data_IF_161739712291
#
_entry.id   IF_161739712291
#
_cell.length_a   1.000
_cell.length_b   1.000
_cell.length_c   1.000
_cell.angle_alpha   90.00
_cell.angle_beta   90.00
_cell.angle_gamma   90.00
#
_symmetry.space_group_name_H-M   'P 1'
#
loop_
_entity.id
_entity.type
_entity.pdbx_description
1 polymer ?
#
# COMPACT_ATOMS: atom_id res chain seq x y z
N UNK A 1 -11.90 18.34 -7.03
CA UNK A 1 -11.37 16.77 -7.50
C UNK A 1 -11.05 16.38 -6.36
N UNK A 2 -11.35 15.83 -5.74
CA UNK A 2 -11.26 14.71 -4.46
C UNK A 2 -9.18 13.80 -5.23
N UNK A 3 -8.36 14.64 -4.27
CA UNK A 3 -7.39 13.79 -4.00
C UNK A 3 -7.65 12.32 -3.96
N UNK A 4 -7.21 11.32 -4.91
CA UNK A 4 -7.35 10.24 -4.91
C UNK A 4 -6.91 9.22 -3.74
N UNK A 5 -7.85 9.09 -2.61
CA UNK A 5 -8.65 8.48 -1.83
C UNK A 5 -8.39 6.90 -2.23
N UNK A 6 -7.95 5.98 -2.87
CA UNK A 6 -7.91 4.64 -3.14
C UNK A 6 -9.52 3.91 -2.23
N UNK A 7 -9.98 4.31 -1.03
CA UNK A 7 -10.93 3.92 -0.35
C UNK A 7 -12.18 3.36 -0.62
N UNK A 8 -11.97 2.16 -0.69
CA UNK A 8 -13.66 1.89 -1.30
C UNK A 8 -14.69 1.90 -0.61
N UNK A 9 -15.75 2.77 -1.54
CA UNK A 9 -16.93 2.65 -0.57
C UNK A 9 -17.57 1.48 -0.07
N UNK A 10 -17.89 1.44 1.17
CA UNK A 10 -18.37 0.02 2.29
C UNK A 10 -19.51 -0.77 0.81
N UNK A 11 -20.05 0.17 0.08
CA UNK A 11 -21.37 -0.78 -0.09
C UNK A 11 -20.58 -1.34 -1.61
N UNK A 12 -19.44 -0.92 -2.55
CA UNK A 12 -18.38 -1.64 -3.56
C UNK A 12 -17.94 -3.06 -2.83
N UNK A 13 -17.48 -2.55 -1.59
CA UNK A 13 -16.93 -3.59 -0.89
C UNK A 13 -17.89 -4.89 -0.72
N UNK A 14 -19.34 -4.66 -0.33
CA UNK A 14 -20.40 -5.21 -0.17
C UNK A 14 -20.79 -5.79 -1.02
N UNK A 15 -20.68 -5.65 -2.69
CA UNK A 15 -21.18 -5.63 -3.53
C UNK A 15 -20.39 -6.88 -4.13
N UNK A 16 -18.72 -6.39 -3.91
CA UNK A 16 -17.78 -7.74 -4.77
C UNK A 16 -17.80 -8.85 -3.62
N UNK A 17 -17.62 -8.53 -2.22
CA UNK A 17 -17.99 -10.07 -1.35
C UNK A 17 -19.35 -10.86 -1.88
N UNK A 18 -19.87 -10.15 -2.06
CA UNK A 18 -21.61 -11.02 -2.58
C UNK A 18 -21.43 -11.58 -3.64
N UNK A 19 -20.73 -11.04 -4.58
CA UNK A 19 -19.98 -11.62 -6.33
C UNK A 19 -19.23 -13.01 -5.52
N UNK A 20 -18.44 -12.87 -4.90
CA UNK A 20 -16.91 -13.64 -4.51
C UNK A 20 -17.53 -14.57 -3.93
N UNK A 21 -18.67 -14.77 -3.04
CA UNK A 21 -19.60 -15.97 -2.41
C UNK A 21 -20.92 -16.54 -3.32
N UNK A 22 -21.06 -16.05 -4.41
CA UNK A 22 -22.04 -16.17 -5.39
C UNK A 22 -22.17 -17.67 -6.09
N UNK A 23 -21.21 -18.23 -5.26
CA UNK A 23 -21.25 -19.38 -6.61
C UNK A 23 -22.58 -20.37 -6.19
N UNK A 24 -23.52 -20.68 -7.12
CA UNK A 24 -25.06 -21.67 -6.64
C UNK A 24 -25.06 -22.59 -6.53
N UNK A 25 -23.88 -23.24 -7.03
CA UNK A 25 -23.48 -24.98 -6.80
C UNK A 25 -22.88 -25.09 -5.90
N UNK A 26 -21.99 -24.44 -5.11
CA UNK A 26 -20.80 -24.55 -3.96
C UNK A 26 -21.77 -24.87 -2.95
N UNK A 27 -21.62 -26.01 -1.74
CA UNK A 27 -22.09 -26.17 -0.16
C UNK A 27 -21.71 -25.07 -0.07
N UNK A 28 -23.25 -24.67 0.81
CA UNK A 28 -22.43 -22.96 1.86
C UNK A 28 -21.42 -22.65 2.85
N UNK A 29 -20.65 -24.12 2.88
CA UNK A 29 -19.27 -24.08 3.51
C UNK A 29 -18.35 -23.22 2.83
N UNK A 30 -18.67 -23.71 1.28
CA UNK A 30 -17.42 -23.31 0.63
C UNK A 30 -17.77 -21.97 -0.16
N UNK A 31 -18.80 -21.20 0.15
CA UNK A 31 -19.52 -19.82 -0.46
C UNK A 31 -18.90 -19.11 0.98
N UNK A 32 -18.76 -19.24 1.64
CA UNK A 32 -18.10 -18.69 2.96
C UNK A 32 -16.90 -18.38 2.74
N UNK A 33 -16.11 -18.91 2.47
CA UNK A 33 -14.64 -19.07 2.21
C UNK A 33 -13.99 -19.14 0.79
N UNK A 34 -13.15 -18.04 0.44
CA UNK A 34 -12.38 -18.37 -0.81
C UNK A 34 -10.92 -19.30 -0.25
N UNK A 35 -10.60 -19.73 -1.28
CA UNK A 35 -9.56 -21.11 -0.99
C UNK A 35 -8.23 -20.75 -2.04
N UNK A 36 -7.22 -19.72 -1.33
CA UNK A 36 -6.30 -20.07 -2.22
C UNK A 36 -5.13 -20.83 -1.66
N UNK A 37 -4.89 -21.52 -2.99
CA UNK A 37 -3.21 -22.34 -2.92
C UNK A 37 -2.37 -21.52 -3.01
N UNK A 38 -1.10 -21.50 -2.25
CA UNK A 38 0.07 -21.20 -2.29
C UNK A 38 1.11 -22.03 -1.86
N UNK A 39 2.24 -21.76 -3.16
CA UNK A 39 3.50 -22.76 -3.50
C UNK A 39 4.75 -21.83 -2.75
N UNK A 40 5.24 -22.21 -1.68
CA UNK A 40 6.53 -21.58 -0.99
C UNK A 40 7.64 -21.52 -2.06
N UNK A 41 8.13 -19.94 -1.98
CA UNK A 41 9.33 -19.78 -2.75
C UNK A 41 10.11 -20.02 -2.21
N UNK A 42 11.28 -21.31 -2.24
CA UNK A 42 12.57 -21.04 -1.38
C UNK A 42 13.44 -19.42 -1.61
N UNK A 43 13.25 -18.58 -1.07
CA UNK A 43 14.78 -18.16 -1.13
C UNK A 43 15.78 -17.68 -0.20
N UNK A 44 16.15 -19.00 0.05
CA UNK A 44 17.28 -19.33 1.90
C UNK A 44 16.54 -19.13 2.79
N UNK A 45 17.82 -18.58 4.19
CA UNK A 45 17.09 -18.72 5.62
C UNK A 45 16.00 -18.01 5.88
N UNK A 46 14.77 -18.29 6.02
CA UNK A 46 13.47 -17.22 6.84
C UNK A 46 12.80 -16.88 5.28
N UNK A 47 12.58 -17.38 4.17
CA UNK A 47 11.87 -17.35 3.63
C UNK A 47 10.21 -17.82 3.37
N UNK A 48 9.95 -16.61 3.66
CA UNK A 48 8.27 -16.54 3.64
C UNK A 48 7.42 -16.17 2.63
N UNK A 49 7.95 -16.07 1.38
CA UNK A 49 7.51 -15.70 0.18
C UNK A 49 6.83 -16.59 -0.31
N UNK A 50 5.63 -17.10 -1.18
CA UNK A 50 4.72 -17.65 -1.34
C UNK A 50 4.41 -17.11 -3.13
N UNK A 51 4.14 -18.10 -3.86
CA UNK A 51 3.63 -17.67 -5.04
C UNK A 51 2.11 -18.25 -5.71
N UNK A 52 1.09 -17.38 -6.18
CA UNK A 52 -0.27 -18.28 -6.75
C UNK A 52 -0.49 -17.02 -7.68
N UNK A 53 -1.93 -17.36 -7.62
CA UNK A 53 -2.55 -16.04 -8.93
C UNK A 53 -3.97 -15.46 -8.30
N UNK A 54 -4.44 -14.01 -7.69
CA UNK A 54 -5.07 -13.79 -7.28
C UNK A 54 -5.94 -12.71 -8.59
N UNK A 55 -7.34 -12.63 -8.03
CA UNK A 55 -7.78 -12.00 -9.09
C UNK A 55 -8.45 -10.59 -8.91
N UNK A 56 -8.64 -9.70 -9.50
CA UNK A 56 -9.35 -8.32 -9.36
C UNK A 56 -9.99 -8.12 -8.01
N UNK A 57 -11.23 -9.06 -8.39
CA UNK A 57 -12.16 -8.94 -6.45
C UNK A 57 -11.80 -8.90 -5.45
N UNK A 58 -10.80 -10.16 -5.51
CA UNK A 58 -9.89 -10.66 -3.74
C UNK A 58 -8.71 -9.20 -3.73
N UNK A 59 -8.43 -8.84 -4.78
CA UNK A 59 -7.28 -7.61 -3.89
C UNK A 59 -7.87 -6.54 -3.91
N UNK A 60 -9.22 -6.23 -4.98
CA UNK A 60 -9.99 -4.45 -4.23
C UNK A 60 -10.77 -4.83 -2.79
N UNK A 61 -10.90 -6.22 -2.35
CA UNK A 61 -11.52 -6.43 -1.49
C UNK A 61 -10.89 -6.79 -0.32
N UNK A 62 -9.98 -7.50 -0.63
CA UNK A 62 -9.45 -8.25 0.82
C UNK A 62 -8.19 -7.58 1.17
N UNK A 63 -7.32 -7.03 0.25
CA UNK A 63 -5.99 -5.82 0.43
C UNK A 63 -6.19 -4.70 0.32
N UNK A 64 -5.70 -4.02 1.56
CA UNK A 64 -5.33 -2.23 1.58
C UNK A 64 -4.07 -2.03 0.64
N UNK A 65 -4.24 -0.92 0.50
CA UNK A 65 -2.98 0.39 -0.22
C UNK A 65 -2.51 1.31 1.15
N UNK A 66 -1.43 0.81 1.25
CA UNK A 66 -0.70 2.31 1.78
C UNK A 66 -0.35 3.38 1.40
N UNK A 67 -0.54 4.37 0.60
CA UNK A 67 -0.28 4.88 -0.24
C UNK A 67 0.07 6.16 0.77
N UNK A 68 1.61 7.04 0.55
CA UNK A 68 2.37 7.87 1.56
C UNK A 68 2.30 9.21 0.64
N UNK A 69 1.21 10.01 1.13
CA UNK A 69 1.05 11.14 1.33
C UNK A 69 1.10 11.99 2.43
N UNK A 70 0.59 13.39 2.62
CA UNK A 70 0.56 14.07 3.88
C UNK A 70 -0.02 13.47 4.94
N UNK A 71 -1.29 13.34 4.90
CA UNK A 71 -2.32 12.60 5.60
C UNK A 71 -1.80 11.06 6.63
N UNK A 72 -0.90 10.46 4.85
CA UNK A 72 -0.83 9.45 5.73
C UNK A 72 0.95 8.86 5.60
N UNK A 73 1.84 9.64 6.45
CA UNK A 73 2.78 9.74 6.41
C UNK A 73 4.28 8.67 6.81
N UNK A 74 2.87 7.07 7.29
CA UNK A 74 3.59 6.08 7.34
C UNK A 74 2.94 4.81 6.34
N UNK A 75 2.70 5.63 4.85
CA UNK A 75 1.88 4.94 3.60
C UNK A 75 3.75 4.70 3.24
N UNK A 76 3.33 3.68 2.12
CA UNK A 76 4.59 2.79 1.69
C UNK A 76 4.68 3.56 0.08
N UNK A 77 3.72 3.25 -0.72
CA UNK A 77 3.04 3.77 -1.99
C UNK A 77 3.35 5.14 -2.35
N UNK A 78 3.54 4.91 -3.14
CA UNK A 78 3.64 6.16 -4.31
C UNK A 78 1.84 6.53 -4.66
N UNK A 79 1.34 7.67 -5.11
CA UNK A 79 0.08 8.34 -5.22
C UNK A 79 0.21 7.85 -6.54
N UNK A 80 -1.11 7.38 -6.97
CA UNK A 80 -0.92 6.93 -8.73
C UNK A 80 -1.00 7.56 -9.28
N UNK A 81 -0.03 7.71 -10.43
CA UNK A 81 -0.44 8.53 -11.69
C UNK A 81 -1.24 7.96 -12.31
N UNK A 82 -2.24 8.95 -12.49
CA UNK A 82 -3.75 8.78 -12.98
C UNK A 82 -3.66 8.07 -14.96
N UNK A 83 -2.69 8.79 -15.32
CA UNK A 83 -2.12 8.01 -16.79
C UNK A 83 -1.71 6.99 -16.85
N UNK A 84 -1.02 6.07 -16.18
CA UNK A 84 -0.93 5.28 -16.06
C UNK A 84 -2.15 4.29 -15.90
N UNK A 85 -2.84 4.54 -14.68
CA UNK A 85 -4.33 3.81 -14.65
C UNK A 85 -5.33 3.84 -15.72
N UNK A 86 -4.93 5.24 -16.44
CA UNK A 86 -6.03 5.43 -17.68
C UNK A 86 -5.04 4.49 -18.90
N UNK A 87 -4.09 4.12 -19.01
CA UNK A 87 -3.49 3.65 -19.95
C UNK A 87 -3.66 1.87 -19.79
N UNK A 88 -3.81 1.26 -18.59
CA UNK A 88 -3.79 -0.02 -18.31
C UNK A 88 -5.33 -0.38 -18.82
N UNK A 89 -6.66 0.58 -18.04
CA UNK A 89 -7.75 0.56 -17.75
C UNK A 89 -8.63 0.67 -19.35
N UNK A 90 -8.00 1.57 -20.14
CA UNK A 90 -8.46 1.53 -21.55
C UNK A 90 -7.60 0.19 -22.15
N UNK A 91 -6.75 -0.49 -22.01
CA UNK A 91 -6.00 -1.71 -22.46
C UNK A 91 -7.63 -2.81 -22.52
N UNK A 92 -7.92 -3.07 -21.16
CA UNK A 92 -8.49 -3.98 -20.85
C UNK A 92 -9.72 -4.04 -21.37
N UNK A 93 -10.83 -2.38 -21.53
CA UNK A 93 -11.41 -2.28 -22.32
C UNK A 93 -11.37 -2.74 -24.04
N UNK A 94 -10.30 -2.38 -24.29
CA UNK A 94 -9.99 -2.44 -26.09
C UNK A 94 -9.58 -4.03 -26.27
N UNK A 95 -9.00 -4.65 -25.67
CA UNK A 95 -8.64 -5.77 -25.50
C UNK A 95 -8.87 -7.05 -24.81
N UNK A 96 -9.84 -8.49 -25.19
CA UNK A 96 -9.84 -9.51 -24.70
C UNK A 96 -8.48 -9.87 -24.13
N UNK A 97 -7.36 -9.68 -24.80
CA UNK A 97 -6.10 -10.21 -24.86
C UNK A 97 -5.15 -9.64 -23.72
N UNK A 98 -5.51 -8.30 -23.10
CA UNK A 98 -4.56 -7.52 -22.41
C UNK A 98 -3.74 -8.43 -21.19
N UNK A 99 -2.56 -8.22 -21.60
CA UNK A 99 -2.14 -9.35 -20.81
C UNK A 99 -1.12 -7.95 -20.15
N UNK A 100 -1.06 -8.64 -18.21
CA UNK A 100 -0.27 -7.41 -17.45
C UNK A 100 0.12 -8.69 -16.80
N UNK A 101 1.79 -8.91 -17.70
CA UNK A 101 2.75 -10.58 -17.27
C UNK A 101 3.50 -10.01 -15.90
N UNK A 102 3.64 -9.26 -15.02
CA UNK A 102 4.02 -8.64 -13.84
C UNK A 102 3.35 -9.18 -12.86
N UNK A 103 3.83 -9.59 -11.73
CA UNK A 103 3.08 -10.18 -10.45
C UNK A 103 2.83 -8.88 -9.90
N UNK A 104 1.63 -9.04 -8.99
CA UNK A 104 1.36 -8.19 -8.11
C UNK A 104 1.73 -8.58 -7.08
N UNK A 105 2.44 -7.88 -6.00
CA UNK A 105 3.20 -8.24 -4.42
C UNK A 105 2.22 -7.86 -3.07
N UNK A 106 1.97 -8.87 -2.59
CA UNK A 106 1.00 -8.42 -1.20
C UNK A 106 1.69 -8.81 -0.03
N UNK A 107 1.54 -8.37 0.81
CA UNK A 107 1.94 -9.09 2.66
C UNK A 107 0.35 -9.04 3.28
N UNK A 108 0.64 -10.27 3.90
CA UNK A 108 -0.57 -11.06 4.23
C UNK A 108 -0.21 -10.05 6.15
N UNK A 109 -1.25 -9.58 6.49
CA UNK A 109 -1.13 -9.10 8.36
C UNK A 109 -0.37 -10.46 8.89
N UNK A 110 0.00 -10.28 9.83
CA UNK A 110 0.68 -11.10 10.90
C UNK A 110 -0.33 -11.94 11.59
N UNK A 111 -1.35 -10.58 12.37
CA UNK A 111 -2.71 -10.96 13.03
C UNK A 111 -3.66 -10.55 12.38
N UNK A 112 -4.43 -11.41 11.83
CA UNK A 112 -5.75 -11.24 11.40
C UNK A 112 -6.74 -12.67 11.72
N UNK A 113 -8.46 -12.32 12.03
CA UNK A 113 -9.12 -13.24 12.13
C UNK A 113 -9.71 -13.49 10.70
N UNK A 114 -9.64 -12.66 9.55
CA UNK A 114 -10.15 -13.16 8.12
C UNK A 114 -9.93 -14.07 7.30
N UNK A 115 -8.24 -14.55 7.73
CA UNK A 115 -7.64 -15.63 7.66
C UNK A 115 -7.23 -16.80 8.04
N UNK A 116 -7.05 -17.70 7.53
CA UNK A 116 -5.97 -18.52 8.40
C UNK A 116 -4.86 -19.79 6.98
N UNK A 117 -3.78 -19.97 7.61
CA UNK A 117 -2.94 -21.27 6.29
C UNK A 117 -3.48 -22.52 6.94
N UNK A 118 -3.57 -23.51 6.18
CA UNK A 118 -3.94 -24.16 6.44
C UNK A 118 -2.88 -25.61 5.53
N UNK A 119 -2.19 -26.76 6.44
CA UNK A 119 -1.17 -27.45 5.53
C UNK A 119 -1.87 -28.81 4.84
N UNK A 120 -1.55 -28.28 3.12
CA UNK A 120 -2.06 -29.29 2.41
C UNK A 120 -1.21 -30.90 2.37
N UNK A 121 -2.11 -31.99 3.00
CA UNK A 121 -1.60 -33.34 3.15
C UNK A 121 -0.96 -33.66 2.26
N UNK A 122 0.19 -33.95 2.51
CA UNK A 122 1.07 -34.94 1.12
C UNK A 122 1.95 -33.56 1.03
N UNK A 123 1.83 -32.65 0.99
CA UNK A 123 2.74 -31.70 -0.15
C UNK A 123 3.06 -29.86 0.82
N UNK A 124 4.28 -30.58 0.96
CA UNK A 124 5.05 -29.51 2.33
C UNK A 124 5.00 -28.29 1.43
N UNK A 125 5.48 -28.13 0.50
CA UNK A 125 5.49 -26.73 0.02
C UNK A 125 4.16 -26.15 -0.35
N UNK A 126 3.43 -26.44 -0.04
CA UNK A 126 1.48 -26.00 -0.61
C UNK A 126 1.23 -25.44 0.45
N UNK A 127 0.84 -24.44 0.70
CA UNK A 127 -0.44 -24.46 2.12
C UNK A 127 -1.76 -23.80 0.79
N UNK A 128 -2.84 -23.53 1.97
CA UNK A 128 -4.14 -23.29 1.88
C UNK A 128 -4.29 -22.12 2.35
N UNK A 129 -4.32 -21.04 1.88
CA UNK A 129 -4.46 -19.51 2.42
C UNK A 129 -6.47 -19.74 2.59
N UNK A 130 -7.13 -20.02 3.45
CA UNK A 130 -8.59 -19.96 3.48
C UNK A 130 -8.75 -18.76 4.27
N UNK A 131 -8.98 -18.20 3.58
CA UNK A 131 -10.28 -16.50 3.87
C UNK A 131 -11.74 -16.54 4.06
N UNK A 132 -11.79 -15.92 5.22
CA UNK A 132 -13.50 -15.87 6.02
C UNK A 132 -14.45 -14.44 5.57
N UNK A 133 -14.86 -14.98 3.76
CA UNK A 133 -15.52 -13.68 3.29
C UNK A 133 -16.83 -13.19 3.95
N UNK A 134 -17.39 -14.38 4.76
CA UNK A 134 -18.62 -14.10 5.52
C UNK A 134 -18.08 -13.23 6.85
N UNK A 135 -17.14 -13.63 7.74
CA UNK A 135 -16.70 -13.06 8.69
C UNK A 135 -16.12 -11.31 7.97
N UNK A 136 -15.19 -11.15 6.92
CA UNK A 136 -15.35 -9.79 6.35
C UNK A 136 -16.64 -9.03 5.96
N UNK A 137 -18.19 -9.80 5.58
CA UNK A 137 -19.36 -9.03 5.42
C UNK A 137 -20.18 -9.04 6.47
N UNK A 138 -19.78 -9.46 7.71
CA UNK A 138 -20.70 -9.40 8.44
C UNK A 138 -19.90 -8.30 9.65
N UNK A 139 -18.52 -8.07 9.23
CA UNK A 139 -17.69 -6.76 9.96
C UNK A 139 -18.06 -5.76 9.06
N UNK A 140 -18.08 -5.46 7.86
CA UNK A 140 -18.27 -4.02 6.93
C UNK A 140 -19.93 -4.08 7.47
N UNK A 141 -20.84 -5.01 7.60
CA UNK A 141 -22.55 -4.60 8.42
C UNK A 141 -22.28 -4.53 9.52
N UNK A 142 -21.14 -4.46 10.37
CA UNK A 142 -21.40 -4.51 11.83
C UNK A 142 -21.40 -2.85 12.27
N UNK A 143 -21.58 -2.08 13.20
CA UNK A 143 -21.92 -0.68 13.56
C UNK A 143 -20.34 -0.33 13.57
N UNK A 144 -19.22 -1.36 13.63
CA UNK A 144 -17.87 -1.30 13.82
C UNK A 144 -16.97 -0.57 12.73
N UNK A 145 -17.84 -0.72 11.32
CA UNK A 145 -17.49 -0.31 10.41
C UNK A 145 -18.01 0.87 9.97
N UNK A 146 -17.77 2.19 10.62
CA UNK A 146 -18.04 3.57 10.26
C UNK A 146 -17.71 4.20 8.75
N UNK A 147 -18.43 4.89 8.25
CA UNK A 147 -18.22 5.58 7.00
C UNK A 147 -18.02 7.29 7.40
N UNK A 148 -17.38 7.92 6.29
CA UNK A 148 -17.87 8.79 6.40
C UNK A 148 -18.56 9.42 5.87
N UNK A 149 -18.98 10.94 5.29
CA UNK A 149 -20.56 11.14 4.72
C UNK A 149 -21.33 10.69 2.61
N UNK A 150 -19.85 10.30 2.86
CA UNK A 150 -19.15 9.67 0.99
C UNK A 150 -19.40 8.65 0.91
N UNK A 151 -19.74 7.51 1.92
CA UNK A 151 -19.87 6.21 2.32
C UNK A 151 -18.24 5.75 2.19
N UNK A 152 -17.48 6.35 2.35
CA UNK A 152 -16.26 5.67 2.48
C UNK A 152 -15.79 5.14 4.24
N UNK A 153 -15.53 3.93 3.79
CA UNK A 153 -14.58 3.27 5.60
C UNK A 153 -13.86 4.59 6.15
N UNK A 154 -13.77 4.89 7.59
CA UNK A 154 -13.01 5.16 8.22
C UNK A 154 -11.94 4.51 8.45
N UNK A 155 -11.77 2.93 8.79
CA UNK A 155 -10.64 2.38 9.17
C UNK A 155 -10.85 1.16 8.02
N UNK A 156 -10.27 1.79 6.57
CA UNK A 156 -10.72 0.52 5.60
C UNK A 156 -9.27 -0.66 5.78
N UNK A 157 -8.52 -0.26 7.09
CA UNK A 157 -7.94 -1.49 7.47
C UNK A 157 -8.47 -2.41 8.33
N UNK A 158 -9.37 -1.94 8.93
CA UNK A 158 -9.99 -3.26 9.70
C UNK A 158 -10.86 -4.34 8.94
N UNK A 159 -11.29 -3.75 7.79
CA UNK A 159 -11.72 -4.60 6.95
C UNK A 159 -10.99 -6.09 5.77
N UNK A 160 -9.42 -5.99 5.79
CA UNK A 160 -8.69 -6.20 5.80
C UNK A 160 -7.58 -7.75 6.02
N UNK A 161 -7.06 -8.33 5.21
CA UNK A 161 -6.17 -9.52 5.36
C UNK A 161 -4.75 -8.72 5.08
N UNK A 162 -4.72 -8.05 4.54
CA UNK A 162 -3.05 -7.83 4.05
C UNK A 162 -2.63 -6.41 3.68
N UNK A 163 -1.66 -6.40 2.72
CA UNK A 163 -0.98 -4.82 2.25
C UNK A 163 -0.56 -5.25 0.89
N UNK A 164 -1.11 -4.52 -0.55
CA UNK A 164 -0.67 -4.55 -1.46
C UNK A 164 0.80 -3.95 -1.73
N UNK A 165 1.88 -4.72 -1.69
CA UNK A 165 3.70 -3.88 -2.10
C UNK A 165 3.69 -3.08 -3.35
N UNK A 166 3.28 -4.14 -4.51
CA UNK A 166 3.27 -3.55 -5.72
C UNK A 166 2.39 -4.02 -6.57
N UNK A 167 2.04 -3.29 -7.73
CA UNK A 167 0.72 -3.60 -8.53
C UNK A 167 -0.05 -2.65 -8.98
N UNK A 168 -0.22 -1.68 -7.34
CA UNK A 168 -1.24 -0.84 -7.62
C UNK A 168 -1.85 -0.25 -8.65
N UNK A 169 -1.13 0.22 -9.98
CA UNK A 169 -1.45 0.84 -10.65
C UNK A 169 -2.22 -0.49 -11.75
N UNK A 170 -1.89 -1.48 -12.05
CA UNK A 170 -2.26 -2.45 -12.80
C UNK A 170 -3.98 -3.35 -12.30
N UNK A 171 -3.81 -3.13 -11.06
CA UNK A 171 -5.27 -3.87 -10.29
C UNK A 171 -6.35 -2.75 -10.23
N UNK A 172 -5.94 -1.22 -10.35
CA UNK A 172 -6.51 -0.17 -10.42
C UNK A 172 -7.14 0.28 -11.43
N UNK A 173 -6.47 0.03 -12.62
CA UNK A 173 -6.72 -0.29 -14.06
C UNK A 173 -7.75 -0.94 -13.95
N UNK A 174 -7.55 -2.48 -13.76
CA UNK A 174 -8.47 -3.58 -14.30
C UNK A 174 -9.43 -3.50 -13.39
N UNK A 175 -9.82 -3.19 -12.06
CA UNK A 175 -11.03 -2.91 -11.35
C UNK A 175 -11.74 -1.50 -12.40
N UNK A 176 -11.62 -0.49 -12.59
CA UNK A 176 -11.46 0.61 -13.49
C UNK A 176 -12.70 0.03 -14.41
N UNK A 177 -12.08 -0.37 -15.64
CA UNK A 177 -12.71 -1.55 -16.28
C UNK A 177 -13.68 -2.54 -16.08
N UNK A 178 -13.46 -2.97 -15.27
CA UNK A 178 -14.60 -4.25 -14.57
C UNK A 178 -15.69 -3.13 -14.20
N UNK A 179 -15.59 -1.94 -13.51
CA UNK A 179 -16.51 -0.94 -13.16
C UNK A 179 -17.24 -0.49 -14.56
N UNK A 180 -16.56 0.24 -14.96
CA UNK A 180 -17.07 0.91 -16.71
C UNK A 180 -17.98 -0.02 -16.84
N UNK A 181 -17.51 -1.51 -17.73
CA UNK A 181 -18.46 -2.38 -18.13
C UNK A 181 -19.78 -2.45 -17.27
N UNK A 182 -19.85 -2.19 -15.87
CA UNK A 182 -21.10 -2.79 -15.00
C UNK A 182 -21.33 -1.45 -15.16
N UNK A 183 -21.13 -0.37 -15.07
CA UNK A 183 -21.98 0.86 -15.57
C UNK A 183 -22.48 0.65 -16.66
N UNK A 184 -22.05 0.29 -18.36
CA UNK A 184 -22.73 0.14 -19.05
C UNK A 184 -23.92 -0.68 -19.08
N UNK A 185 -23.66 -1.82 -18.74
CA UNK A 185 -24.96 -2.70 -18.70
C UNK A 185 -26.07 -2.55 -17.94
N UNK A 186 -25.60 -1.51 -16.70
CA UNK A 186 -26.76 -1.12 -16.06
C UNK A 186 -27.53 0.26 -17.08
N UNK A 187 -26.43 0.85 -17.39
CA UNK A 187 -27.51 1.78 -18.42
C UNK A 187 -28.07 1.25 -19.44
N UNK A 188 -27.69 -0.35 -19.95
CA UNK A 188 -28.56 -0.84 -20.98
C UNK A 188 -29.67 -1.89 -20.78
N UNK A 189 -29.79 -1.66 -19.14
CA UNK A 189 -31.07 -3.02 -18.45
C UNK A 189 -30.80 -4.26 -18.72
N UNK A 190 -29.00 -4.55 -19.68
CA UNK A 190 -28.80 -5.86 -19.67
C UNK A 190 -28.51 -6.65 -18.47
N UNK A 191 -29.06 -7.68 -17.81
CA UNK A 191 -28.84 -8.35 -16.36
C UNK A 191 -27.90 -9.32 -16.28
N UNK A 192 -27.01 -9.59 -17.69
CA UNK A 192 -26.26 -10.41 -17.57
C UNK A 192 -24.70 -10.08 -16.54
N UNK A 193 -24.98 -10.59 -15.65
CA UNK A 193 -23.73 -10.44 -14.55
C UNK A 193 -23.05 -11.29 -14.75
N UNK A 194 -22.65 -12.15 -15.78
CA UNK A 194 -21.40 -12.65 -16.16
C UNK A 194 -20.09 -12.24 -16.61
N UNK A 195 -20.44 -11.47 -17.69
CA UNK A 195 -19.63 -10.55 -18.41
C UNK A 195 -18.77 -9.51 -17.34
N UNK A 196 -19.63 -8.97 -16.75
CA UNK A 196 -19.10 -8.07 -15.10
C UNK A 196 -18.12 -8.87 -14.61
N UNK A 197 -18.83 -9.82 -14.20
CA UNK A 197 -18.28 -11.12 -13.20
C UNK A 197 -16.84 -11.93 -13.49
N UNK A 198 -16.96 -12.11 -14.59
CA UNK A 198 -15.47 -12.38 -15.33
C UNK A 198 -14.60 -11.53 -15.68
N UNK A 199 -14.48 -9.99 -15.60
CA UNK A 199 -13.93 -9.03 -15.60
C UNK A 199 -13.24 -8.83 -13.98
N UNK A 200 -14.05 -8.58 -13.04
CA UNK A 200 -13.27 -8.71 -11.89
C UNK A 200 -12.68 -10.26 -11.70
N UNK A 201 -13.02 -11.17 -12.42
CA UNK A 201 -12.01 -12.53 -11.79
C UNK A 201 -11.02 -12.57 -12.71
N UNK A 202 -10.67 -11.34 -13.46
CA UNK A 202 -8.92 -11.40 -14.14
C UNK A 202 -8.17 -11.38 -13.44
N UNK A 203 -7.20 -12.50 -13.62
CA UNK A 203 -6.04 -12.81 -12.69
C UNK A 203 -4.79 -12.09 -12.94
N UNK A 204 -3.90 -11.56 -11.73
CA UNK A 204 -2.93 -11.57 -11.61
C UNK A 204 -2.14 -13.09 -10.86
N UNK A 205 -0.42 -13.47 -11.77
CA UNK A 205 0.24 -13.79 -10.73
C UNK A 205 0.63 -12.67 -9.81
N UNK A 206 0.54 -13.83 -8.47
CA UNK A 206 0.98 -13.12 -7.28
C UNK A 206 2.13 -13.31 -6.82
N UNK A 207 2.80 -12.67 -5.39
CA UNK A 207 3.66 -12.79 -4.63
C UNK A 207 3.31 -12.58 -3.39
N UNK A 208 2.79 -13.48 -2.20
CA UNK A 208 2.40 -13.34 -0.94
C UNK A 208 3.36 -13.29 0.20
N UNK A 209 3.72 -12.41 1.07
CA UNK A 209 4.54 -12.17 2.27
C UNK A 209 3.64 -12.47 3.57
N UNK A 210 4.12 -13.24 4.19
CA UNK A 210 3.79 -13.82 5.18
C UNK A 210 4.64 -14.11 6.47
N UNK A 211 4.01 -13.19 7.64
CA UNK A 211 5.15 -12.83 9.16
C UNK A 211 6.06 -12.31 8.49
N UNK A 212 5.87 -11.22 8.01
CA UNK A 212 6.83 -9.51 7.53
C UNK A 212 5.90 -8.98 8.24
N UNK A 213 6.74 -8.06 9.08
CA UNK A 213 6.55 -6.16 9.70
C UNK A 213 6.52 -4.72 8.34
N UNK A 214 5.58 -4.35 8.95
CA UNK A 214 5.59 -3.09 7.62
C UNK A 214 6.81 -2.52 7.59
N UNK A 215 8.01 -2.61 8.34
CA UNK A 215 8.80 -2.52 7.79
C UNK A 215 9.91 -3.16 7.09
N UNK A 216 9.32 -4.25 6.96
CA UNK A 216 9.77 -5.68 5.78
C UNK A 216 9.77 -5.05 4.63
N UNK A 217 8.22 -4.25 4.57
CA UNK A 217 7.26 -4.40 3.43
C UNK A 217 7.93 -3.08 2.95
N UNK A 218 8.70 -2.07 3.51
CA UNK A 218 8.79 -0.88 2.78
C UNK A 218 10.49 -0.99 2.52
N UNK A 219 11.49 -2.19 2.99
CA UNK A 219 12.18 -2.68 2.19
C UNK A 219 12.09 -3.23 1.15
N UNK A 220 11.08 -4.30 1.17
CA UNK A 220 10.59 -5.31 -0.86
C UNK A 220 10.41 -4.10 -1.54
N UNK A 221 9.26 -3.28 -0.64
CA UNK A 221 8.77 -2.18 -1.69
C UNK A 221 9.97 -1.51 -2.70
N UNK A 222 11.20 -0.97 -1.89
CA UNK A 222 12.66 -0.26 -2.44
C UNK A 222 13.32 -0.87 -3.19
N UNK A 223 13.45 -2.57 -3.15
CA UNK A 223 13.83 -3.12 -3.68
C UNK A 223 13.32 -3.76 -5.15
N UNK A 224 11.72 -3.80 -5.01
CA UNK A 224 11.29 -3.69 -6.04
C UNK A 224 11.50 -2.29 -7.59
N UNK A 225 11.32 -1.36 -6.66
CA UNK A 225 11.47 -0.05 -7.62
C UNK A 225 12.28 0.45 -7.65
N UNK A 226 14.07 0.07 -7.25
CA UNK A 226 14.98 0.74 -7.48
C UNK A 226 15.33 -0.30 -8.70
N UNK A 227 14.70 -1.13 -9.55
CA UNK A 227 15.35 -1.63 -10.32
C UNK A 227 13.92 -1.06 -12.12
N UNK A 228 13.08 -0.36 -11.53
CA UNK A 228 12.17 -0.15 -12.77
C UNK A 228 11.70 1.25 -13.15
N UNK A 229 11.83 2.17 -11.87
CA UNK A 229 11.95 3.87 -12.66
C UNK A 229 12.36 3.91 -10.98
N UNK A 230 13.54 4.87 -11.26
CA UNK A 230 14.36 5.90 -10.03
C UNK A 230 12.80 6.40 -9.89
N UNK A 231 12.61 6.12 -7.98
CA UNK A 231 12.04 7.08 -7.53
C UNK A 231 12.60 7.85 -7.28
N UNK A 232 11.65 9.24 -6.81
CA UNK A 232 12.31 10.49 -6.30
C UNK A 232 13.22 10.32 -5.32
N UNK A 233 14.01 11.50 -4.70
CA UNK A 233 14.91 11.13 -3.77
C UNK A 233 14.05 11.38 -2.93
N UNK A 234 12.87 11.75 -2.82
CA UNK A 234 12.29 12.43 -1.62
C UNK A 234 11.37 10.86 -1.14
N UNK A 235 11.21 9.76 -2.23
CA UNK A 235 10.29 8.63 -1.84
C UNK A 235 11.47 8.10 -1.20
N UNK A 236 12.56 8.01 -2.05
CA UNK A 236 13.97 7.35 -1.40
C UNK A 236 14.12 7.11 0.61
N UNK A 237 14.27 8.27 0.26
CA UNK A 237 14.60 8.67 1.75
C UNK A 237 13.36 8.40 2.59
N UNK A 238 12.57 8.68 2.92
CA UNK A 238 11.17 8.00 3.68
C UNK A 238 11.03 6.61 3.48
N UNK A 239 11.74 5.62 2.51
CA UNK A 239 11.48 5.09 2.78
C UNK A 239 12.63 4.28 3.65
N UNK A 240 13.97 4.19 3.11
CA UNK A 240 15.17 4.38 4.11
C UNK A 240 15.15 4.50 5.58
N UNK A 241 14.60 5.49 5.86
CA UNK A 241 13.78 5.97 7.38
C UNK A 241 12.80 5.01 7.72
N UNK A 242 11.91 4.34 7.07
CA UNK A 242 10.78 3.23 7.36
C UNK A 242 11.51 2.21 7.53
N UNK A 243 12.26 1.71 6.78
CA UNK A 243 12.82 0.21 6.76
C UNK A 243 14.58 0.40 7.49
N UNK A 244 14.74 1.61 8.34
CA UNK A 244 16.08 1.55 9.21
C UNK A 244 17.28 1.36 8.42
N UNK A 245 17.18 1.66 6.91
CA UNK A 245 18.25 1.57 6.49
C UNK A 245 18.76 3.21 5.93
N UNK A 246 18.96 3.47 6.97
CA UNK A 246 20.13 4.55 7.31
C UNK A 246 21.42 4.45 8.61
N UNK A 247 22.33 5.07 7.99
CA UNK A 247 23.17 5.09 8.88
C UNK A 247 23.02 5.99 10.12
N UNK A 248 23.64 5.92 11.04
CA UNK A 248 23.80 6.61 12.67
C UNK A 248 23.29 8.16 12.08
N UNK A 249 23.81 8.47 11.66
CA UNK A 249 24.28 9.57 11.12
C UNK A 249 23.03 10.36 10.21
N UNK A 250 22.88 9.45 9.54
CA UNK A 250 21.52 9.88 8.73
C UNK A 250 20.36 9.55 9.45
N UNK A 251 20.64 9.19 10.45
CA UNK A 251 19.35 8.25 11.10
C UNK A 251 18.79 9.81 12.11
N UNK A 252 20.11 10.33 12.79
CA UNK A 252 20.00 11.52 13.55
C UNK A 252 19.73 12.67 12.83
N UNK A 253 19.93 13.28 11.12
CA UNK A 253 19.72 14.06 10.74
C UNK A 253 18.39 14.05 10.23
N UNK A 254 17.64 12.58 10.28
CA UNK A 254 16.54 12.59 9.56
C UNK A 254 15.34 12.95 10.84
N UNK A 255 15.84 12.45 11.98
CA UNK A 255 15.09 12.72 13.47
C UNK A 255 15.24 14.36 13.24
N UNK A 256 16.18 15.01 13.72
CA UNK A 256 16.48 16.33 13.39
C UNK A 256 15.61 17.10 12.37
N UNK A 257 15.61 16.27 10.82
CA UNK A 257 14.49 17.22 10.22
C UNK A 257 13.01 16.80 10.05
N UNK A 258 12.76 16.26 10.76
CA UNK A 258 11.76 15.66 11.24
C UNK A 258 10.89 16.93 12.17
N UNK A 259 11.63 17.15 13.57
CA UNK A 259 11.79 18.06 14.05
C UNK A 259 11.71 19.93 13.74
N UNK A 260 12.20 19.89 12.94
CA UNK A 260 12.83 21.29 12.28
C UNK A 260 11.02 21.77 11.09
N UNK A 261 10.46 20.19 10.65
CA UNK A 261 9.62 19.93 9.88
C UNK A 261 8.07 20.70 10.52
N UNK A 262 7.78 19.46 12.29
CA UNK A 262 6.99 19.79 12.88
C UNK A 262 6.78 20.74 13.73
N UNK A 263 7.76 20.90 14.79
CA UNK A 263 7.84 21.70 15.40
C UNK A 263 7.29 23.12 15.10
N UNK A 264 6.48 23.84 16.33
CA UNK A 264 5.64 24.68 16.09
C UNK A 264 6.53 26.23 16.31
N UNK A 265 7.42 25.91 17.14
CA UNK A 265 8.56 27.20 16.78
C UNK A 265 9.87 27.39 15.85
N UNK A 266 9.43 25.89 15.39
CA UNK A 266 10.67 25.87 14.10
C UNK A 266 10.46 26.78 12.59
N UNK A 267 11.26 27.35 12.13
CA UNK A 267 11.03 28.23 11.31
C UNK A 267 10.81 27.77 10.08
N UNK A 268 11.31 26.35 9.53
CA UNK A 268 10.85 25.58 8.76
C UNK A 268 9.98 24.42 8.72
N UNK A 269 8.87 24.81 9.93
CA UNK A 269 7.73 24.11 10.06
C UNK A 269 6.56 24.18 8.37
N UNK A 270 6.18 23.03 8.75
CA UNK A 270 5.69 22.60 6.88
C UNK A 270 6.24 23.04 5.43
N UNK A 271 7.92 23.62 5.66
CA UNK A 271 8.37 24.14 5.04
C UNK A 271 9.46 23.18 3.74
N UNK A 272 9.53 21.71 4.40
CA UNK A 272 10.01 20.22 4.06
C UNK A 272 9.26 19.52 3.56
N UNK A 273 9.25 19.35 2.06
CA UNK A 273 8.29 18.20 1.20
C UNK A 273 8.66 16.84 1.66
N UNK A 274 8.06 16.36 2.59
CA UNK A 274 8.30 14.95 2.98
C UNK A 274 7.55 13.71 2.30
N UNK A 275 6.72 14.13 0.76
CA UNK A 275 6.03 13.22 0.05
C UNK A 275 6.16 13.83 -1.53
N UNK A 276 5.91 12.98 -2.06
CA UNK A 276 6.13 13.17 -3.35
C UNK A 276 4.56 13.68 -3.66
N UNK A 277 3.09 13.68 -3.44
CA UNK A 277 1.83 14.64 -3.14
C UNK A 277 1.88 15.90 -3.86
N UNK A 278 0.95 16.26 -3.67
CA UNK A 278 0.68 17.74 -3.66
C UNK A 278 0.46 17.89 -1.82
N UNK A 279 0.93 19.29 -1.93
CA UNK A 279 0.51 20.17 -0.60
C UNK A 279 -0.49 20.15 -0.85
N UNK A 280 -0.92 20.14 0.83
CA UNK A 280 -2.50 20.30 1.24
C UNK A 280 -2.73 21.85 0.97
N UNK A 281 -4.11 22.14 0.84
CA UNK A 281 -5.05 22.99 0.22
C UNK A 281 -4.42 24.47 1.27
N UNK A 282 -3.99 25.22 1.04
CA UNK A 282 -3.37 26.21 2.08
C UNK A 282 -2.27 26.36 2.73
N UNK A 283 -1.22 25.39 2.33
CA UNK A 283 0.28 24.79 3.07
C UNK A 283 0.74 25.90 2.31
N UNK A 284 1.78 26.31 2.81
CA UNK A 284 2.97 27.05 2.83
C UNK A 284 3.77 26.31 2.13
N UNK A 285 4.61 27.21 1.42
CA UNK A 285 4.94 27.13 -0.23
C UNK A 285 6.26 26.32 0.55
N UNK A 286 6.81 24.98 -0.10
CA UNK A 286 8.10 24.13 0.71
C UNK A 286 9.33 24.63 -0.01
N UNK A 287 10.53 24.70 0.74
CA UNK A 287 11.78 25.08 -0.18
C UNK A 287 13.04 24.10 -0.36
N UNK A 288 12.63 22.92 0.26
CA UNK A 288 13.75 21.58 0.26
C UNK A 288 12.81 20.61 0.87
N UNK A 289 13.21 19.26 -0.13
CA UNK A 289 12.74 17.98 0.53
C UNK A 289 13.91 17.14 1.30
N UNK A 290 12.93 16.59 2.11
CA UNK A 290 13.60 15.76 3.13
C UNK A 290 14.90 14.90 2.79
N UNK A 291 15.67 14.55 1.56
CA UNK A 291 16.24 13.53 1.18
C UNK A 291 17.73 14.89 1.00
N UNK A 292 17.35 15.98 0.83
CA UNK A 292 17.98 17.58 0.39
C UNK A 292 18.84 17.93 2.09
N UNK A 293 17.77 17.93 2.84
CA UNK A 293 17.50 18.44 4.38
C UNK A 293 18.57 17.29 5.14
N UNK A 294 18.12 15.88 4.96
CA UNK A 294 18.96 15.11 5.81
C UNK A 294 20.24 14.91 5.34
N UNK A 295 20.66 15.31 3.82
CA UNK A 295 21.97 15.14 3.55
C UNK A 295 22.83 16.48 4.24
N UNK A 296 21.63 17.61 3.95
CA UNK A 296 22.54 18.75 4.39
C UNK A 296 23.17 18.66 5.95
N UNK A 297 21.92 17.95 6.62
CA UNK A 297 22.63 18.04 8.54
C UNK A 297 23.36 17.39 8.24
N UNK A 298 23.42 16.14 7.45
CA UNK A 298 24.33 15.04 7.71
C UNK A 298 26.04 15.70 7.41
N UNK A 299 26.03 15.83 6.30
CA UNK A 299 27.63 16.57 5.84
C UNK A 299 27.86 18.05 6.53
N UNK A 300 26.92 18.54 7.35
CA UNK A 300 26.96 19.55 8.41
C UNK A 300 28.10 19.38 9.67
N UNK A 301 26.84 17.83 10.08
CA UNK A 301 27.29 17.32 11.00
C UNK A 301 28.40 16.56 10.64
N UNK A 302 29.49 16.10 10.05
CA UNK A 302 30.26 15.11 9.83
C UNK A 302 31.67 16.39 9.84
N UNK A 303 31.56 17.63 9.64
CA UNK A 303 32.16 18.78 9.73
C UNK A 303 32.09 19.22 10.67
N UNK A 304 31.21 19.24 12.04
CA UNK A 304 31.64 19.24 13.04
C UNK A 304 32.00 18.87 13.99
N UNK A 305 31.69 17.63 13.58
CA UNK A 305 32.28 16.44 14.24
C UNK A 305 33.89 16.24 14.25
N UNK A 306 34.60 16.95 13.11
CA UNK A 306 36.02 16.82 12.86
C UNK A 306 36.68 17.89 13.97
N UNK A 307 35.72 18.92 14.60
CA UNK A 307 35.91 20.16 15.38
C UNK A 307 35.27 20.12 16.85
N UNK A 308 34.84 19.34 17.39
CA UNK A 308 34.25 19.30 18.57
C UNK A 308 34.42 19.92 19.71
N UNK A 309 35.82 20.52 19.19
CA UNK A 309 36.05 21.95 20.64
C UNK A 309 35.33 23.33 20.08
N UNK A 310 35.06 23.28 18.73
CA UNK A 310 34.33 24.69 18.60
C UNK A 310 32.78 24.55 18.58
N UNK A 311 31.94 23.40 18.73
CA UNK A 311 30.93 23.24 19.20
C UNK A 311 30.73 22.64 20.30
N UNK A 312 29.38 23.85 20.75
CA UNK A 312 28.35 23.67 22.49
C UNK A 312 27.27 22.12 21.93
N UNK A 313 27.02 21.68 20.60
CA UNK A 313 26.71 21.07 20.44
C UNK A 313 26.94 19.05 21.21
N UNK A 314 26.16 18.52 21.97
CA UNK A 314 26.50 17.14 22.52
C UNK A 314 25.27 16.00 21.74
N UNK A 315 25.78 16.22 20.46
CA UNK A 315 25.38 14.84 19.57
C UNK A 315 23.66 14.15 19.60
N UNK A 316 22.83 14.96 20.42
CA UNK A 316 21.61 14.42 20.73
C UNK A 316 20.80 15.26 19.33
N UNK A 317 19.37 14.72 18.52
CA UNK A 317 18.78 15.51 17.93
C UNK A 317 18.20 16.55 18.65
N UNK A 318 17.86 16.74 19.90
CA UNK A 318 17.07 18.00 19.98
C UNK A 318 18.21 19.03 20.33
N UNK A 319 19.26 19.06 20.58
CA UNK A 319 20.68 19.58 21.44
C UNK A 319 21.37 20.70 19.28
N UNK A 320 21.19 19.58 18.46
CA UNK A 320 21.16 19.71 17.03
C UNK A 320 20.44 20.54 16.61
N UNK A 321 18.87 20.71 17.45
CA UNK A 321 17.42 20.51 16.41
C UNK A 321 17.36 22.35 16.61
N UNK A 322 17.93 22.49 18.57
CA UNK A 322 17.77 23.18 18.72
C UNK A 322 19.10 24.84 18.28
N UNK A 323 20.72 23.96 18.54
CA UNK A 323 21.14 25.18 17.43
C UNK A 323 21.13 25.58 16.40
N UNK A 324 19.83 24.52 15.05
CA UNK A 324 20.18 24.81 13.81
C UNK A 324 18.64 25.59 13.40
N UNK A 325 18.03 26.10 14.66
CA UNK A 325 16.34 26.58 14.70
C UNK A 325 16.67 27.77 15.49
N UNK A 326 17.93 28.59 16.07
CA UNK A 326 18.56 29.65 16.18
C UNK A 326 18.87 30.44 15.74
#
# INVERSE_FOLDING_TARGET
KTEFTQARKKTELLYMLEMMMRDPEAPEEKRNNLKIYIINVDQGLNSCLYTTKTNVAFLNTCIERLPRNYEHLDGIQRALKQKNVDDIEQGHLKSSRYDTPNSVTIMLKEQCNFYELQDVAGMNEIKCLVIHLDQIYEYLNSPEAETNEEGFLIDPEAATIGYMIDGHHRNEGAYNAAKKIKEVMEEREIQDNDEVYQKYQYEFPTSIYIGRSRKDMAGIFGGINNKQQKPSAIHVMAIRQMSLDLDEEEDLAARVMEKMNSENDSVLKDRIKVCDGRLPKGAPATFLNNAKMVKLITDWWKVAMKNPSSWKCKGTDNNIYTFLND
#
